data_IF_828067962696
#
_entry.id   IF_828067962696
#
_cell.length_a   1.000
_cell.length_b   1.000
_cell.length_c   1.000
_cell.angle_alpha   90.00
_cell.angle_beta   90.00
_cell.angle_gamma   90.00
#
_symmetry.space_group_name_H-M   'P 1'
#
loop_
_entity.id
_entity.type
_entity.pdbx_description
1 polymer ?
#
# COMPACT_ATOMS: atom_id res chain seq x y z
N UNK A 1 -1.11 8.64 -27.37
CA UNK A 1 0.32 8.66 -26.56
C UNK A 1 0.14 7.23 -25.99
N UNK A 2 1.16 6.61 -26.15
CA UNK A 2 1.65 5.32 -25.47
C UNK A 2 2.68 5.32 -24.14
N UNK A 3 2.12 4.78 -23.47
CA UNK A 3 2.29 4.34 -21.38
C UNK A 3 3.22 2.92 -21.10
N UNK A 4 4.00 3.12 -20.85
CA UNK A 4 4.50 2.22 -20.48
C UNK A 4 4.64 2.35 -18.61
N UNK A 5 3.80 1.44 -18.11
CA UNK A 5 4.54 1.11 -17.11
C UNK A 5 4.64 -0.02 -16.19
N UNK A 6 5.55 -0.20 -15.12
CA UNK A 6 6.33 -1.06 -14.32
C UNK A 6 6.57 -1.27 -12.78
N UNK A 7 5.76 -2.15 -12.29
CA UNK A 7 6.00 -1.98 -11.03
C UNK A 7 5.27 -3.78 -10.34
N UNK A 8 6.14 -4.78 -9.62
CA UNK A 8 5.69 -5.84 -9.49
C UNK A 8 6.31 -6.41 -8.22
N UNK A 9 5.84 -7.99 -8.30
CA UNK A 9 6.75 -8.58 -6.76
C UNK A 9 5.67 -8.52 -6.01
N UNK A 10 5.16 -8.21 -4.99
CA UNK A 10 3.82 -7.30 -4.63
C UNK A 10 2.80 -6.27 -4.84
N UNK A 11 1.44 -6.37 -4.65
CA UNK A 11 0.19 -5.69 -4.43
C UNK A 11 1.23 -3.92 -4.18
N UNK A 12 1.91 -3.95 -2.92
CA UNK A 12 2.72 -2.53 -3.03
C UNK A 12 2.30 -1.38 -4.18
N UNK A 13 3.43 -2.52 -5.36
CA UNK A 13 3.99 -1.93 -6.47
C UNK A 13 3.04 -2.00 -7.44
N UNK A 14 2.18 -3.08 -7.74
CA UNK A 14 0.87 -3.31 -8.52
C UNK A 14 -0.16 -2.30 -8.62
N UNK A 15 -0.68 -2.02 -7.44
CA UNK A 15 -1.36 -1.10 -6.99
C UNK A 15 -1.88 0.44 -7.50
N UNK A 16 -0.13 0.46 -6.72
CA UNK A 16 0.14 2.24 -7.56
C UNK A 16 0.11 2.37 -9.06
N UNK A 17 0.45 1.45 -9.45
CA UNK A 17 0.86 1.14 -10.86
C UNK A 17 -0.43 0.88 -11.82
N UNK A 18 -1.25 0.85 -11.34
CA UNK A 18 -3.16 0.29 -12.06
C UNK A 18 -3.96 1.46 -11.81
N UNK A 19 -3.66 2.09 -10.35
CA UNK A 19 -4.08 3.41 -10.14
C UNK A 19 -3.60 4.81 -10.80
N UNK A 20 -2.38 4.61 -10.78
CA UNK A 20 -1.84 5.64 -12.04
C UNK A 20 -2.25 5.75 -13.46
N UNK A 21 -2.25 4.15 -14.19
CA UNK A 21 -2.90 4.13 -15.19
C UNK A 21 -4.34 4.26 -15.29
N UNK A 22 -5.54 4.11 -14.74
CA UNK A 22 -6.75 4.50 -14.81
C UNK A 22 -6.79 5.82 -14.95
N UNK A 23 -6.21 6.63 -13.80
CA UNK A 23 -5.77 8.02 -14.10
C UNK A 23 -5.51 8.58 -15.38
N UNK A 24 -4.59 8.01 -15.93
CA UNK A 24 -4.17 8.76 -17.21
C UNK A 24 -5.17 8.04 -18.08
N UNK A 25 -5.95 7.15 -18.36
CA UNK A 25 -6.90 6.95 -19.09
C UNK A 25 -8.08 7.88 -18.86
N UNK A 26 -8.08 8.38 -17.82
CA UNK A 26 -9.58 9.69 -16.97
C UNK A 26 -9.26 10.80 -17.76
N UNK A 27 -7.75 11.08 -17.70
CA UNK A 27 -7.27 12.22 -18.59
C UNK A 27 -7.25 12.20 -20.15
N UNK A 28 -6.50 11.04 -20.53
CA UNK A 28 -6.36 10.66 -21.80
C UNK A 28 -7.08 9.53 -22.61
N UNK A 29 -8.82 9.21 -22.56
CA UNK A 29 -9.03 8.51 -22.92
C UNK A 29 -8.43 7.03 -23.81
N UNK A 30 -7.90 8.28 -24.98
CA UNK A 30 -6.91 7.48 -26.30
C UNK A 30 -5.72 6.88 -26.00
N UNK A 31 -4.91 6.65 -24.44
CA UNK A 31 -3.66 6.75 -24.41
C UNK A 31 -4.06 4.50 -24.48
N UNK A 32 -2.51 4.70 -25.04
CA UNK A 32 -2.72 3.21 -25.38
C UNK A 32 -1.73 2.91 -23.77
N UNK A 33 -1.92 1.72 -23.37
CA UNK A 33 -1.44 1.17 -21.76
C UNK A 33 -0.91 0.14 -21.71
N UNK A 34 0.17 -0.30 -21.79
CA UNK A 34 0.83 -1.75 -21.34
C UNK A 34 1.63 -1.53 -20.07
N UNK A 35 1.74 -2.64 -19.58
CA UNK A 35 2.14 -2.91 -18.52
C UNK A 35 4.07 -3.75 -18.79
N UNK A 36 4.46 -3.61 -18.08
CA UNK A 36 6.39 -4.82 -17.84
C UNK A 36 6.19 -5.07 -16.94
N UNK A 37 6.23 -6.67 -16.64
CA UNK A 37 6.31 -7.41 -15.37
C UNK A 37 7.43 -8.51 -15.55
N UNK A 38 7.36 -9.40 -14.81
CA UNK A 38 7.78 -10.74 -14.92
C UNK A 38 6.77 -11.78 -14.74
N UNK A 39 7.64 -13.17 -15.32
CA UNK A 39 6.21 -14.20 -15.09
C UNK A 39 6.10 -15.09 -13.53
N UNK A 40 6.99 -14.52 -13.09
CA UNK A 40 7.00 -15.17 -11.79
C UNK A 40 6.36 -14.37 -10.46
N UNK A 41 6.23 -12.98 -10.87
CA UNK A 41 5.75 -12.00 -9.78
C UNK A 41 3.85 -12.14 -10.09
N UNK A 42 4.11 -11.28 -8.92
CA UNK A 42 1.91 -11.47 -8.78
C UNK A 42 1.38 -10.77 -9.91
N UNK A 43 1.91 -9.47 -10.93
CA UNK A 43 1.79 -9.13 -11.40
C UNK A 43 0.93 -9.94 -12.99
N UNK A 44 1.66 -10.64 -12.99
CA UNK A 44 1.22 -12.09 -14.27
C UNK A 44 -0.56 -12.26 -14.11
N UNK A 45 -1.12 -12.16 -12.96
CA UNK A 45 -2.33 -12.90 -12.73
C UNK A 45 -3.19 -11.49 -12.35
N UNK A 46 -2.43 -10.25 -11.68
CA UNK A 46 -3.72 -9.49 -11.66
C UNK A 46 -3.54 -8.30 -12.51
N UNK A 47 -2.58 -7.60 -13.75
CA UNK A 47 -3.26 -6.97 -14.57
C UNK A 47 -3.71 -7.35 -15.50
N UNK A 48 -3.72 -8.77 -16.24
CA UNK A 48 -4.72 -9.14 -17.42
C UNK A 48 -6.27 -8.97 -16.55
N UNK A 49 -6.23 -8.97 -15.27
CA UNK A 49 -7.93 -8.81 -14.78
C UNK A 49 -8.34 -7.23 -14.51
N UNK A 50 -7.28 -6.58 -14.81
CA UNK A 50 -7.59 -4.89 -15.38
C UNK A 50 -8.19 -4.76 -16.92
N UNK A 51 -7.75 -5.36 -17.38
CA UNK A 51 -7.90 -5.40 -18.91
C UNK A 51 -6.51 -4.63 -19.80
N UNK A 52 -5.45 -4.55 -18.50
CA UNK A 52 -3.80 -4.10 -19.30
C UNK A 52 -3.14 -5.23 -19.77
N UNK A 53 -2.64 -4.90 -21.29
CA UNK A 53 -1.74 -5.71 -21.93
C UNK A 53 -0.24 -5.92 -21.02
N UNK A 54 0.26 -7.26 -20.62
CA UNK A 54 1.40 -7.20 -19.78
C UNK A 54 2.50 -8.01 -20.61
N UNK A 55 3.38 -7.53 -21.05
CA UNK A 55 4.72 -7.94 -21.29
C UNK A 55 5.55 -8.40 -20.44
N UNK A 56 6.67 -9.25 -20.32
CA UNK A 56 7.59 -9.90 -19.89
C UNK A 56 8.92 -9.36 -19.83
N UNK A 57 9.40 -9.65 -18.85
CA UNK A 57 11.36 -9.37 -19.03
C UNK A 57 11.22 -10.83 -17.62
N UNK A 58 12.88 -11.10 -18.39
CA UNK A 58 13.94 -11.85 -17.25
C UNK A 58 14.63 -10.91 -16.28
N UNK A 59 14.10 -11.34 -15.13
CA UNK A 59 15.01 -10.49 -14.31
C UNK A 59 14.75 -11.08 -12.87
N UNK A 60 15.89 -10.98 -12.00
CA UNK A 60 15.60 -11.53 -10.83
C UNK A 60 16.26 -9.92 -9.88
N UNK A 61 15.39 -10.18 -8.14
CA UNK A 61 15.74 -9.78 -7.22
C UNK A 61 17.54 -10.36 -7.07
N UNK A 62 18.12 -9.04 -6.87
CA UNK A 62 19.62 -9.36 -6.09
C UNK A 62 19.35 -10.03 -4.74
N UNK A 63 19.89 -10.93 -4.66
CA UNK A 63 20.73 -11.68 -2.97
C UNK A 63 21.83 -10.92 -3.15
N UNK A 64 21.60 -10.82 -1.52
CA UNK A 64 23.14 -9.93 -0.96
C UNK A 64 24.04 -10.87 -0.56
N UNK A 65 24.84 -12.15 -1.34
CA UNK A 65 25.70 -12.91 -0.96
C UNK A 65 26.40 -13.43 -2.55
N UNK A 66 28.09 -12.81 -2.15
CA UNK A 66 28.84 -13.18 -3.36
C UNK A 66 28.79 -14.76 -2.93
N UNK A 67 27.90 -15.39 -4.22
CA UNK A 67 27.92 -17.05 -4.74
C UNK A 67 27.61 -17.02 -6.37
N UNK A 68 27.60 -17.98 -6.83
CA UNK A 68 27.09 -18.69 -7.99
C UNK A 68 26.01 -18.15 -8.78
N UNK A 69 24.81 -17.82 -7.51
CA UNK A 69 23.70 -16.84 -7.52
C UNK A 69 23.98 -15.60 -7.88
N UNK A 70 24.89 -14.59 -7.64
CA UNK A 70 24.95 -13.28 -8.02
C UNK A 70 25.11 -13.17 -9.86
N UNK A 71 26.22 -14.47 -10.11
CA UNK A 71 26.86 -14.15 -11.55
C UNK A 71 25.47 -14.63 -12.42
N UNK A 72 24.38 -15.38 -11.65
CA UNK A 72 23.16 -15.74 -12.43
C UNK A 72 22.14 -14.23 -12.69
N UNK A 73 22.30 -13.69 -11.09
CA UNK A 73 21.46 -12.66 -11.17
C UNK A 73 21.89 -11.67 -12.00
N UNK A 74 23.03 -11.05 -12.24
CA UNK A 74 24.26 -10.59 -13.29
C UNK A 74 23.85 -10.79 -15.02
N UNK A 75 23.54 -12.29 -15.33
CA UNK A 75 23.42 -12.43 -16.59
C UNK A 75 21.45 -12.25 -16.88
N UNK A 76 20.53 -12.57 -15.35
CA UNK A 76 19.33 -12.37 -15.60
C UNK A 76 19.29 -10.70 -15.93
N UNK A 77 20.02 -9.87 -14.83
CA UNK A 77 19.94 -8.56 -15.32
C UNK A 77 20.47 -8.01 -16.57
N UNK A 78 20.96 -8.62 -17.30
CA UNK A 78 21.86 -8.06 -19.13
C UNK A 78 20.20 -8.95 -19.73
N UNK A 79 19.82 -10.12 -19.37
CA UNK A 79 18.67 -10.76 -20.41
C UNK A 79 17.77 -9.29 -20.30
N UNK A 80 17.08 -8.98 -18.71
CA UNK A 80 16.47 -8.30 -18.63
C UNK A 80 16.58 -6.56 -18.95
N UNK A 81 17.56 -6.39 -19.24
CA UNK A 81 18.08 -5.05 -20.30
C UNK A 81 17.67 -5.28 -21.96
N UNK A 82 18.20 -6.35 -22.10
CA UNK A 82 17.53 -6.73 -23.91
C UNK A 82 16.16 -6.90 -24.01
N UNK A 83 15.83 -7.51 -23.36
CA UNK A 83 14.11 -7.38 -23.24
C UNK A 83 13.56 -6.22 -22.80
N UNK A 84 14.03 -5.12 -22.39
CA UNK A 84 13.64 -3.99 -21.92
C UNK A 84 13.85 -3.03 -23.50
N UNK A 85 14.52 -3.08 -24.30
CA UNK A 85 15.39 -2.40 -25.19
C UNK A 85 14.43 -3.10 -26.38
N UNK A 86 14.27 -4.35 -26.47
CA UNK A 86 13.57 -4.61 -27.85
C UNK A 86 11.91 -4.11 -27.26
N UNK A 87 11.39 -4.11 -26.09
CA UNK A 87 9.75 -3.78 -25.56
C UNK A 87 9.93 -1.98 -26.37
N UNK A 88 10.96 -1.62 -25.61
CA UNK A 88 11.02 0.29 -25.90
C UNK A 88 11.37 0.44 -27.66
N UNK A 89 11.67 -0.35 -28.19
CA UNK A 89 11.97 -0.35 -29.19
C UNK A 89 11.05 -0.73 -30.34
N UNK A 90 10.07 -1.78 -30.16
CA UNK A 90 9.09 -1.87 -30.64
C UNK A 90 7.67 -1.21 -30.07
N UNK A 91 7.68 -1.18 -28.94
CA UNK A 91 6.31 0.40 -28.53
C UNK A 91 6.31 1.16 -28.77
N UNK A 92 7.53 1.70 -29.19
CA UNK A 92 7.88 2.87 -28.96
C UNK A 92 7.44 4.39 -27.77
N UNK A 93 7.51 3.76 -26.69
CA UNK A 93 6.47 4.90 -25.68
C UNK A 93 6.91 5.53 -25.47
N UNK A 94 6.25 6.98 -25.20
CA UNK A 94 5.89 8.14 -25.29
C UNK A 94 6.16 8.93 -23.85
N UNK A 95 6.18 7.71 -22.33
CA UNK A 95 6.17 7.84 -21.35
C UNK A 95 6.66 5.95 -20.87
N UNK A 96 7.54 6.44 -19.88
CA UNK A 96 7.84 5.01 -19.04
C UNK A 96 7.33 5.61 -17.63
N UNK A 97 6.56 4.99 -16.63
CA UNK A 97 6.81 5.06 -15.13
C UNK A 97 6.44 3.81 -14.35
N UNK A 98 7.87 3.80 -13.90
CA UNK A 98 8.43 3.05 -12.88
C UNK A 98 7.28 3.23 -11.36
N UNK A 99 6.89 1.89 -10.73
CA UNK A 99 6.21 2.16 -9.39
C UNK A 99 7.38 1.33 -8.52
N UNK A 100 8.59 0.76 -8.40
CA UNK A 100 9.18 -0.11 -8.21
C UNK A 100 9.33 -1.21 -8.14
N UNK A 101 9.72 -2.32 -7.02
CA UNK A 101 10.51 -3.64 -7.41
C UNK A 101 11.20 -3.59 -8.35
N UNK A 102 12.00 -4.61 -8.64
CA UNK A 102 13.16 -5.35 -8.93
C UNK A 102 12.72 -5.64 -10.59
N UNK A 103 11.77 -5.13 -10.80
CA UNK A 103 11.20 -5.05 -12.12
C UNK A 103 11.04 -3.94 -12.93
N UNK A 104 10.79 -3.04 -12.57
CA UNK A 104 10.65 -1.68 -13.18
C UNK A 104 11.74 -1.24 -13.57
N UNK A 105 13.40 -1.87 -12.68
CA UNK A 105 14.58 -1.25 -12.88
C UNK A 105 14.68 -1.53 -14.72
N UNK A 106 14.95 -2.50 -15.34
CA UNK A 106 15.62 -2.70 -16.73
C UNK A 106 14.97 -1.68 -17.57
N UNK A 107 13.31 -1.78 -17.71
CA UNK A 107 12.43 -0.90 -18.22
C UNK A 107 12.58 0.49 -18.28
N UNK A 108 12.90 1.20 -17.07
CA UNK A 108 13.22 2.51 -16.83
C UNK A 108 14.22 2.86 -17.24
N UNK A 109 15.24 2.48 -16.63
CA UNK A 109 16.32 2.77 -16.87
C UNK A 109 16.67 2.69 -18.76
N UNK A 110 16.36 1.35 -19.10
CA UNK A 110 16.27 2.14 -20.85
C UNK A 110 15.68 2.74 -21.49
N UNK A 111 14.60 3.12 -20.72
CA UNK A 111 13.82 4.01 -21.49
C UNK A 111 14.35 5.35 -21.28
N UNK A 112 15.58 5.92 -20.07
CA UNK A 112 15.61 7.11 -19.54
C UNK A 112 17.45 7.35 -20.78
N UNK A 113 18.11 5.99 -20.91
CA UNK A 113 18.85 5.84 -21.73
C UNK A 113 18.42 6.36 -23.37
N UNK A 114 17.79 6.18 -23.69
CA UNK A 114 17.14 6.29 -25.02
C UNK A 114 16.36 8.14 -25.06
N UNK A 115 16.55 8.75 -24.21
CA UNK A 115 15.96 9.74 -23.80
C UNK A 115 14.57 10.22 -23.66
N UNK A 116 13.74 8.40 -23.55
CA UNK A 116 12.62 8.89 -23.76
C UNK A 116 11.99 9.22 -21.97
N UNK A 117 11.08 10.45 -22.03
CA UNK A 117 10.00 10.88 -20.94
C UNK A 117 10.06 9.67 -19.92
N UNK A 118 10.59 9.87 -18.29
CA UNK A 118 10.02 8.68 -17.32
C UNK A 118 10.78 9.43 -16.03
N UNK A 119 9.11 8.53 -15.25
CA UNK A 119 9.74 8.78 -13.95
C UNK A 119 9.32 7.66 -12.73
N UNK A 120 9.43 8.23 -11.67
CA UNK A 120 9.01 7.02 -10.87
C UNK A 120 8.37 7.29 -9.68
N UNK A 121 7.16 6.61 -8.98
CA UNK A 121 7.29 6.70 -7.79
C UNK A 121 7.39 5.83 -6.83
N UNK A 122 8.07 6.26 -5.28
CA UNK A 122 8.31 5.81 -4.53
C UNK A 122 6.75 5.85 -3.43
N UNK A 123 6.53 4.39 -3.24
CA UNK A 123 5.32 4.21 -1.66
C UNK A 123 6.08 4.41 -0.09
N UNK A 124 6.79 4.22 0.13
CA UNK A 124 8.11 4.26 1.24
C UNK A 124 8.71 5.01 2.06
N UNK A 125 8.58 5.51 3.19
CA UNK A 125 9.28 6.72 3.95
C UNK A 125 10.90 6.11 3.59
N UNK A 126 10.84 4.89 3.81
CA UNK A 126 12.29 4.31 3.38
C UNK A 126 12.26 3.89 1.76
N UNK A 127 12.98 4.71 1.10
CA UNK A 127 12.52 4.17 -0.67
C UNK A 127 13.78 2.80 -0.60
N UNK A 128 13.24 2.00 -2.16
CA UNK A 128 14.55 0.73 -2.45
C UNK A 128 14.62 1.42 -2.79
N UNK A 129 16.21 -0.20 -3.25
CA UNK A 129 17.20 0.58 -3.55
C UNK A 129 17.08 0.60 -5.29
N UNK A 130 16.15 -0.26 -5.95
CA UNK A 130 16.12 -0.01 -7.46
C UNK A 130 15.38 1.25 -7.73
N UNK A 131 14.61 2.50 -7.13
CA UNK A 131 14.06 3.54 -7.16
C UNK A 131 15.35 4.41 -6.35
N UNK A 132 16.01 4.63 -5.97
CA UNK A 132 17.37 5.39 -5.35
C UNK A 132 18.19 5.22 -6.41
N UNK A 133 18.79 4.21 -7.64
CA UNK A 133 19.19 3.90 -8.69
C UNK A 133 18.47 4.97 -9.69
N UNK A 134 17.64 4.70 -9.69
CA UNK A 134 16.75 5.09 -11.11
C UNK A 134 16.49 6.62 -11.11
N UNK A 135 16.36 7.10 -9.73
CA UNK A 135 16.19 8.47 -9.24
C UNK A 135 17.35 9.46 -10.14
N UNK A 136 18.54 8.69 -10.34
CA UNK A 136 19.86 9.51 -11.10
C UNK A 136 19.54 9.88 -12.87
N UNK A 137 18.84 8.78 -13.35
CA UNK A 137 18.35 8.78 -14.88
C UNK A 137 16.71 9.38 -14.79
N UNK A 138 15.98 9.60 -14.39
CA UNK A 138 14.37 9.97 -14.33
C UNK A 138 14.36 11.22 -14.42
N UNK A 139 13.03 12.22 -14.91
CA UNK A 139 13.03 13.38 -14.91
C UNK A 139 11.94 13.82 -13.54
N UNK A 140 11.54 12.60 -12.76
CA UNK A 140 10.94 13.17 -11.67
C UNK A 140 10.79 12.18 -10.58
N UNK A 141 10.50 12.18 -9.41
CA UNK A 141 10.11 11.43 -8.59
C UNK A 141 9.48 11.64 -7.92
N UNK A 142 8.03 10.66 -7.92
CA UNK A 142 6.99 11.08 -7.14
C UNK A 142 6.72 10.37 -5.43
N UNK A 143 6.71 11.30 -4.52
CA UNK A 143 7.51 10.59 -3.18
C UNK A 143 5.87 10.13 -2.45
N UNK A 144 5.83 9.17 -1.90
CA UNK A 144 4.76 8.92 -0.79
C UNK A 144 4.74 9.33 0.22
N UNK A 145 6.04 9.98 0.71
CA UNK A 145 5.97 10.34 2.08
C UNK A 145 7.15 11.60 1.62
N UNK A 146 7.22 12.74 2.15
CA UNK A 146 8.05 13.29 2.55
C UNK A 146 9.20 13.18 2.42
N UNK A 147 9.73 12.50 3.57
CA UNK A 147 10.71 11.79 4.81
C UNK A 147 11.63 11.17 3.63
N UNK A 148 11.31 10.23 2.62
CA UNK A 148 11.64 9.85 1.59
C UNK A 148 12.87 10.46 1.00
N UNK A 149 12.37 11.78 0.33
CA UNK A 149 13.10 12.58 -0.38
C UNK A 149 14.53 12.91 0.22
N UNK A 150 14.95 13.38 1.43
CA UNK A 150 16.54 12.82 1.63
C UNK A 150 17.01 11.78 1.31
N UNK A 151 16.82 10.19 0.44
CA UNK A 151 17.60 9.65 0.42
C UNK A 151 17.95 9.35 -1.11
N UNK A 152 17.32 10.55 -1.76
CA UNK A 152 17.75 10.81 -3.25
C UNK A 152 18.30 11.53 -3.62
N UNK A 153 19.17 11.28 -4.17
CA UNK A 153 21.07 11.86 -4.77
C UNK A 153 20.79 12.08 -5.94
N UNK A 154 19.75 12.82 -6.76
CA UNK A 154 20.36 12.99 -8.30
C UNK A 154 19.52 14.12 -8.79
N UNK A 155 19.13 14.18 -10.15
CA UNK A 155 18.76 15.76 -10.80
C UNK A 155 17.47 15.55 -10.87
N UNK A 156 17.05 14.32 -10.76
CA UNK A 156 15.78 13.98 -10.65
C UNK A 156 14.82 15.46 -9.76
N UNK A 157 13.59 16.26 -10.25
CA UNK A 157 12.25 16.89 -9.64
C UNK A 157 11.87 15.61 -8.75
N UNK A 158 11.84 16.25 -7.63
CA UNK A 158 10.81 15.25 -6.26
C UNK A 158 10.18 16.21 -6.02
N UNK A 159 9.07 15.35 -6.06
CA UNK A 159 7.81 16.05 -5.55
C UNK A 159 6.91 15.39 -4.70
N UNK A 160 6.04 15.64 -3.32
CA UNK A 160 5.25 14.78 -2.80
C UNK A 160 3.91 15.31 -3.17
N UNK A 161 3.65 13.90 -3.59
CA UNK A 161 1.98 13.85 -4.07
C UNK A 161 1.05 12.91 -3.02
N UNK A 162 1.87 12.39 -2.16
CA UNK A 162 1.18 11.28 -1.08
C UNK A 162 1.00 9.71 -2.29
N UNK A 163 1.01 8.54 -1.61
CA UNK A 163 0.29 7.43 -2.53
C UNK A 163 -0.78 7.48 -3.04
N UNK A 164 -0.68 6.93 -4.75
CA UNK A 164 -2.21 6.58 -5.11
C UNK A 164 -3.04 5.61 -4.55
N UNK A 165 -4.26 6.23 -4.51
CA UNK A 165 -5.22 4.99 -3.85
C UNK A 165 -6.39 4.92 -4.62
N UNK A 166 -6.76 3.69 -5.01
CA UNK A 166 -7.94 3.43 -5.34
C UNK A 166 -9.29 4.69 -5.31
N UNK A 167 -9.89 4.74 -6.16
CA UNK A 167 -10.79 5.68 -6.07
C UNK A 167 -11.93 5.80 -5.50
N UNK A 168 -12.45 4.02 -5.50
CA UNK A 168 -13.47 3.49 -4.76
C UNK A 168 -13.45 4.31 -3.18
N UNK A 169 -12.10 4.11 -2.46
CA UNK A 169 -12.17 4.70 -1.14
C UNK A 169 -12.72 5.81 -1.03
N UNK A 170 -12.98 6.81 -1.43
CA UNK A 170 -13.33 7.79 -1.43
C UNK A 170 -15.23 7.81 -1.91
N UNK A 171 -15.36 7.12 -2.30
CA UNK A 171 -16.87 6.99 -2.65
C UNK A 171 -17.89 6.66 -1.77
N UNK A 172 -17.60 5.85 -0.39
CA UNK A 172 -18.58 5.95 1.08
C UNK A 172 -18.44 6.90 1.57
N UNK A 173 -19.57 7.39 2.13
CA UNK A 173 -19.88 7.72 3.40
C UNK A 173 -19.94 6.86 5.19
N UNK A 174 -19.87 7.29 6.40
CA UNK A 174 -19.56 6.52 7.29
C UNK A 174 -20.86 6.06 6.66
N UNK A 175 -21.71 6.70 6.83
CA UNK A 175 -23.39 6.24 7.33
C UNK A 175 -23.87 5.30 5.97
N UNK A 176 -23.36 5.62 5.12
CA UNK A 176 -23.70 4.29 3.84
C UNK A 176 -22.83 3.31 3.90
N UNK A 177 -21.57 3.17 4.60
CA UNK A 177 -20.84 2.49 4.73
C UNK A 177 -21.16 1.04 6.37
N UNK A 178 -21.79 2.20 6.96
CA UNK A 178 -22.24 1.20 8.04
C UNK A 178 -23.57 0.62 7.63
N UNK A 179 -24.33 1.30 7.26
CA UNK A 179 -25.93 0.29 6.73
C UNK A 179 -25.26 -0.65 6.02
N UNK A 180 -24.74 -0.37 4.89
CA UNK A 180 -24.33 -1.85 3.75
C UNK A 180 -23.72 -2.93 5.11
N UNK A 181 -22.80 -2.72 5.86
CA UNK A 181 -22.31 -3.90 6.56
C UNK A 181 -23.07 -4.01 7.62
N UNK A 182 -24.24 -3.67 7.86
CA UNK A 182 -24.95 -4.28 8.90
C UNK A 182 -24.85 -3.79 10.22
N UNK A 183 -23.88 -2.70 10.60
CA UNK A 183 -22.83 -2.00 11.89
C UNK A 183 -24.40 -1.45 12.43
N UNK A 184 -23.86 -1.43 13.60
CA UNK A 184 -24.89 0.12 14.75
C UNK A 184 -23.72 1.37 14.27
N UNK A 185 -24.95 2.31 14.12
CA UNK A 185 -24.28 3.55 13.66
C UNK A 185 -23.83 4.32 15.33
N UNK A 186 -24.55 4.04 15.79
CA UNK A 186 -24.24 4.39 17.49
C UNK A 186 -23.06 4.31 17.82
N UNK A 187 -22.72 2.82 17.52
CA UNK A 187 -21.19 2.68 17.93
C UNK A 187 -20.07 3.17 17.36
N UNK A 188 -18.78 2.98 17.96
CA UNK A 188 -17.55 3.66 17.20
C UNK A 188 -17.25 2.23 16.61
N UNK A 189 -16.76 2.37 15.96
CA UNK A 189 -16.30 0.96 14.38
C UNK A 189 -14.45 0.56 14.72
N UNK A 190 -14.36 -0.25 15.19
CA UNK A 190 -12.55 -0.66 15.51
C UNK A 190 -12.56 -1.65 14.14
N UNK A 191 -11.53 -1.08 13.39
CA UNK A 191 -11.24 -1.86 12.11
C UNK A 191 -10.13 -2.09 12.07
N UNK A 192 -9.61 -4.02 12.02
CA UNK A 192 -8.94 -4.54 12.19
C UNK A 192 -8.24 -5.44 10.99
N UNK A 193 -6.77 -5.03 10.45
CA UNK A 193 -6.78 -6.11 9.64
C UNK A 193 -4.82 -6.11 9.23
N UNK A 194 -4.26 -7.32 9.32
CA UNK A 194 -3.00 -7.99 9.19
C UNK A 194 -2.66 -7.57 8.13
N UNK A 195 -3.67 -6.66 6.88
CA UNK A 195 -3.26 -7.46 4.83
C UNK A 195 -4.00 -8.66 4.83
N UNK A 196 -3.98 -9.12 3.22
CA UNK A 196 -4.55 -10.02 2.77
C UNK A 196 -4.09 -11.18 2.85
N UNK A 197 -3.15 -11.87 3.47
CA UNK A 197 -2.50 -12.87 4.35
C UNK A 197 -3.12 -12.91 6.03
N UNK A 198 -3.56 -11.66 6.63
CA UNK A 198 -3.99 -11.68 8.01
C UNK A 198 -2.61 -11.39 8.59
N UNK A 199 -2.19 -11.55 9.71
CA UNK A 199 -1.03 -10.82 10.70
C UNK A 199 -1.22 -12.05 12.02
N UNK A 200 -0.61 -12.83 12.08
CA UNK A 200 -1.28 -14.09 13.45
C UNK A 200 -0.33 -13.17 14.70
N UNK A 201 0.45 -12.09 14.85
CA UNK A 201 0.74 -11.65 16.08
C UNK A 201 -0.45 -10.77 16.05
N UNK A 202 -1.20 -9.83 15.17
CA UNK A 202 -2.46 -9.27 15.29
C UNK A 202 -3.52 -9.95 15.68
N UNK A 203 -3.53 -11.37 15.16
CA UNK A 203 -4.95 -12.00 15.28
C UNK A 203 -4.81 -12.20 17.10
N UNK A 204 -3.80 -12.68 17.50
CA UNK A 204 -3.40 -13.43 18.36
C UNK A 204 -3.71 -11.92 19.89
N UNK A 205 -3.47 -10.95 19.95
CA UNK A 205 -3.50 -9.88 20.57
C UNK A 205 -4.82 -9.59 20.84
N UNK A 206 -5.65 -9.43 19.54
CA UNK A 206 -7.14 -9.29 18.98
C UNK A 206 -8.07 -9.88 19.81
N UNK A 207 -7.39 -11.09 20.00
CA UNK A 207 -8.18 -12.45 20.15
C UNK A 207 -8.36 -11.58 22.08
N UNK A 208 -7.52 -11.73 22.88
CA UNK A 208 -7.62 -11.32 24.01
C UNK A 208 -8.95 -9.70 24.32
N UNK A 209 -8.51 -8.67 23.02
CA UNK A 209 -9.08 -7.42 23.36
C UNK A 209 -10.29 -7.79 23.00
N UNK A 210 -10.80 -8.98 22.19
CA UNK A 210 -11.84 -8.72 21.59
C UNK A 210 -13.09 -9.53 22.41
N UNK A 211 -12.40 -10.48 23.36
CA UNK A 211 -13.28 -11.11 24.35
C UNK A 211 -13.84 -10.14 25.38
N UNK A 212 -12.35 -9.16 25.98
CA UNK A 212 -12.66 -8.21 26.69
C UNK A 212 -13.81 -7.07 26.23
N UNK A 213 -13.70 -6.70 25.19
CA UNK A 213 -15.03 -5.68 24.10
C UNK A 213 -16.24 -6.56 23.93
N UNK A 214 -16.32 -7.76 24.46
CA UNK A 214 -17.40 -8.98 23.97
C UNK A 214 -18.60 -8.60 24.57
N UNK A 215 -19.74 -8.10 23.78
CA UNK A 215 -20.93 -7.08 24.64
C UNK A 215 -20.79 -5.88 25.24
N UNK A 216 -19.67 -5.50 24.99
CA UNK A 216 -19.96 -3.64 25.18
C UNK A 216 -20.54 -2.75 23.59
N UNK A 217 -21.79 -2.08 24.62
CA UNK A 217 -22.67 -1.04 23.75
C UNK A 217 -21.70 -0.42 23.49
N UNK A 218 -21.11 0.21 23.54
CA UNK A 218 -20.00 1.68 22.63
C UNK A 218 -19.38 1.48 21.82
N UNK A 219 -19.17 -0.29 21.89
CA UNK A 219 -17.94 -0.55 20.41
C UNK A 219 -18.40 -1.88 19.63
N UNK A 220 -17.90 -1.69 18.22
CA UNK A 220 -18.05 -2.95 17.69
C UNK A 220 -16.79 -2.93 16.76
N UNK A 221 -16.38 -4.03 16.40
CA UNK A 221 -15.51 -4.79 15.98
C UNK A 221 -15.63 -5.48 14.40
N UNK A 222 -14.41 -5.15 13.62
CA UNK A 222 -14.56 -5.59 12.41
C UNK A 222 -13.52 -6.10 11.83
N UNK A 223 -13.16 -7.50 11.88
CA UNK A 223 -11.75 -7.94 12.36
C UNK A 223 -11.54 -9.21 11.17
N UNK A 224 -10.78 -8.73 9.68
CA UNK A 224 -9.97 -9.83 8.92
C UNK A 224 -8.93 -10.11 9.55
N UNK A 225 -8.88 -11.58 9.20
CA UNK A 225 -8.19 -12.25 10.28
C UNK A 225 -6.99 -13.29 8.97
N UNK A 226 -7.58 -12.95 7.31
CA UNK A 226 -7.05 -13.88 7.15
C UNK A 226 -7.59 -15.20 6.80
N UNK A 227 -7.68 -15.51 5.57
CA UNK A 227 -8.15 -16.76 4.66
C UNK A 227 -7.77 -17.85 5.72
N UNK A 228 -6.22 -17.87 5.54
CA UNK A 228 -5.42 -19.05 6.38
C UNK A 228 -5.83 -19.25 7.99
N UNK A 229 -5.55 -18.01 8.37
CA UNK A 229 -5.76 -18.15 10.15
C UNK A 229 -7.21 -17.81 10.38
N UNK A 230 -8.20 -18.32 9.69
CA UNK A 230 -10.06 -18.11 9.89
C UNK A 230 -9.74 -19.20 11.22
N UNK A 231 -10.03 -19.77 10.37
CA UNK A 231 -10.95 -21.64 11.24
C UNK A 231 -10.00 -21.49 12.39
N UNK A 232 -8.62 -21.46 12.43
CA UNK A 232 -8.01 -21.90 13.81
C UNK A 232 -8.46 -20.74 14.82
N UNK A 233 -8.43 -19.36 14.51
CA UNK A 233 -8.97 -18.18 15.10
C UNK A 233 -10.65 -18.34 16.04
N UNK A 234 -11.55 -18.70 15.29
CA UNK A 234 -13.13 -19.00 15.67
C UNK A 234 -12.92 -20.48 16.33
N UNK A 235 -12.15 -21.49 16.08
CA UNK A 235 -11.77 -22.58 16.91
C UNK A 235 -11.65 -21.68 18.47
N UNK A 236 -10.45 -21.23 18.69
CA UNK A 236 -10.07 -20.31 19.76
C UNK A 236 -10.97 -19.74 20.65
N UNK A 237 -11.89 -18.57 19.32
CA UNK A 237 -13.40 -17.68 20.37
C UNK A 237 -14.27 -18.54 20.69
N UNK A 238 -14.38 -20.04 20.28
CA UNK A 238 -15.80 -20.98 20.76
C UNK A 238 -15.17 -21.69 21.94
N UNK A 239 -13.94 -22.16 21.93
CA UNK A 239 -12.93 -22.62 23.04
C UNK A 239 -13.33 -21.38 24.16
N UNK A 240 -13.04 -20.83 24.32
CA UNK A 240 -13.23 -19.50 25.26
C UNK A 240 -14.98 -18.78 25.25
N UNK A 241 -15.58 -19.45 24.81
CA UNK A 241 -17.17 -19.39 25.94
C UNK A 241 -17.41 -18.17 24.29
N UNK A 242 -16.97 -17.95 23.17
CA UNK A 242 -17.43 -17.43 22.04
C UNK A 242 -17.73 -15.76 22.31
N UNK A 243 -18.06 -14.81 21.45
CA UNK A 243 -17.87 -13.57 21.31
C UNK A 243 -19.80 -13.08 21.17
N UNK A 244 -19.95 -12.26 21.46
CA UNK A 244 -21.31 -11.43 21.21
C UNK A 244 -21.61 -10.84 19.83
N UNK A 245 -22.65 -10.55 19.61
CA UNK A 245 -22.60 -9.57 18.25
C UNK A 245 -21.68 -8.24 17.83
N UNK A 246 -21.34 -7.75 18.52
CA UNK A 246 -20.65 -6.32 18.23
C UNK A 246 -19.30 -7.25 18.05
N UNK A 247 -18.89 -7.54 17.60
CA UNK A 247 -17.31 -8.70 17.28
C UNK A 247 -17.29 -9.41 16.01
N UNK A 248 -17.55 -8.59 14.79
CA UNK A 248 -17.62 -9.42 13.76
C UNK A 248 -16.32 -10.13 12.81
N UNK A 249 -15.92 -11.14 13.22
CA UNK A 249 -14.85 -11.78 12.68
C UNK A 249 -15.14 -12.57 10.77
N UNK A 250 -13.96 -11.91 9.91
CA UNK A 250 -14.34 -12.51 8.89
C UNK A 250 -12.99 -12.94 8.48
N UNK A 251 -13.18 -14.26 7.59
CA UNK A 251 -11.60 -14.48 7.11
C UNK A 251 -11.00 -13.39 5.95
N UNK A 252 -11.59 -12.66 5.49
CA UNK A 252 -11.39 -11.64 4.23
C UNK A 252 -12.50 -10.89 4.34
N UNK A 253 -11.95 -9.45 4.04
CA UNK A 253 -12.99 -7.92 3.48
C UNK A 253 -13.00 -7.85 2.12
N UNK A 254 -13.61 -8.31 1.46
CA UNK A 254 -13.80 -7.87 0.27
C UNK A 254 -13.81 -6.36 -0.25
N UNK A 255 -14.64 -6.21 0.54
CA UNK A 255 -14.66 -4.01 0.50
C UNK A 255 -14.55 -3.72 1.64
N UNK A 256 -12.95 -3.73 1.14
CA UNK A 256 -12.52 -3.00 2.08
C UNK A 256 -12.12 -1.31 2.19
N UNK A 257 -12.74 -0.48 1.13
CA UNK A 257 -13.44 1.13 1.15
C UNK A 257 -14.28 1.01 1.87
N UNK A 258 -15.23 0.20 2.04
CA UNK A 258 -16.52 0.53 2.99
C UNK A 258 -16.11 -0.16 4.27
N UNK A 259 -15.40 -0.82 4.43
CA UNK A 259 -14.95 -1.08 5.58
C UNK A 259 -13.94 0.24 6.14
N UNK A 260 -13.06 0.68 5.12
CA UNK A 260 -12.64 1.87 6.08
C UNK A 260 -13.53 2.93 6.03
N UNK A 261 -14.22 3.26 5.21
CA UNK A 261 -15.52 4.81 5.83
C UNK A 261 -16.02 4.21 6.55
N UNK A 262 -16.75 3.27 7.28
CA UNK A 262 -17.17 2.45 8.55
C UNK A 262 -16.29 2.82 9.64
N UNK A 263 -15.12 2.86 9.73
CA UNK A 263 -14.03 2.48 10.79
C UNK A 263 -13.61 4.27 11.54
N UNK A 264 -13.63 3.91 12.71
CA UNK A 264 -13.40 5.37 13.72
C UNK A 264 -12.28 4.84 14.20
N UNK A 265 -11.57 4.11 14.27
CA UNK A 265 -10.48 3.28 14.37
C UNK A 265 -10.05 2.27 14.05
N UNK A 266 -8.58 2.55 13.90
CA UNK A 266 -7.72 0.90 12.94
C UNK A 266 -7.12 0.50 13.79
N UNK A 267 -6.81 -1.20 14.12
CA UNK A 267 -5.63 -1.58 14.36
C UNK A 267 -4.72 -2.63 13.05
N UNK A 268 -3.77 -2.10 12.28
CA UNK A 268 -3.17 -2.05 10.60
C UNK A 268 -1.77 -3.39 10.73
N UNK A 269 -1.78 -3.64 9.77
CA UNK A 269 0.21 -3.45 9.75
C UNK A 269 0.29 -2.13 8.85
N UNK A 270 1.66 -1.58 9.05
CA UNK A 270 1.90 -0.48 7.90
C UNK A 270 2.52 -0.19 6.78
N UNK A 271 1.74 -1.03 5.93
CA UNK A 271 1.86 -1.05 4.30
C UNK A 271 1.60 0.21 3.97
N UNK A 272 2.64 0.75 3.46
CA UNK A 272 2.41 2.22 2.59
C UNK A 272 1.18 2.74 1.94
N UNK A 273 0.47 1.51 1.33
CA UNK A 273 -1.16 1.82 0.75
C UNK A 273 -2.13 1.89 1.50
N UNK A 274 -1.97 0.77 2.43
CA UNK A 274 -2.85 0.99 3.29
C UNK A 274 -3.07 2.11 4.39
N UNK A 275 -1.87 2.43 4.77
CA UNK A 275 -1.60 3.84 5.28
C UNK A 275 -2.38 5.00 4.69
N UNK A 276 -1.82 4.99 3.82
CA UNK A 276 -2.50 6.11 2.97
C UNK A 276 -3.98 5.90 2.47
N UNK A 277 -4.72 5.00 2.55
CA UNK A 277 -5.70 4.74 2.38
C UNK A 277 -6.64 4.95 3.71
N UNK A 278 -5.95 4.63 5.23
CA UNK A 278 -6.31 5.45 6.01
C UNK A 278 -6.43 6.75 6.44
N UNK A 279 -5.12 6.90 6.02
CA UNK A 279 -5.02 8.42 5.95
C UNK A 279 -6.40 9.29 5.34
N UNK A 280 -6.44 9.14 3.99
CA UNK A 280 -7.25 9.87 2.86
C UNK A 280 -9.13 9.22 3.52
N UNK A 281 -9.54 8.41 4.40
CA UNK A 281 -10.40 8.09 5.11
C UNK A 281 -10.53 8.79 6.77
N UNK A 282 -9.29 9.63 7.11
CA UNK A 282 -9.25 10.27 8.43
C UNK A 282 -9.36 9.00 9.59
N UNK A 283 -8.61 8.27 9.36
CA UNK A 283 -8.89 6.70 10.17
C UNK A 283 -7.63 6.91 11.27
N UNK A 284 -7.76 7.27 12.79
CA UNK A 284 -6.78 6.71 13.61
C UNK A 284 -6.33 5.19 13.65
N UNK A 285 -5.65 5.31 13.97
CA UNK A 285 -4.51 3.78 14.03
C UNK A 285 -3.60 3.83 14.81
N UNK A 286 -3.77 2.18 15.55
CA UNK A 286 -2.70 1.53 16.16
C UNK A 286 -2.06 0.78 14.84
N UNK A 287 -1.13 1.31 14.68
CA UNK A 287 0.32 0.76 13.64
C UNK A 287 1.40 -0.61 13.91
N UNK A 288 0.84 -1.51 13.76
CA UNK A 288 1.93 -2.79 13.84
C UNK A 288 2.61 -2.86 12.78
N UNK A 289 3.79 -2.72 12.83
CA UNK A 289 5.21 -2.63 11.30
C UNK A 289 5.15 -4.26 11.35
N UNK A 290 5.08 -4.45 10.43
CA UNK A 290 5.70 -6.01 9.58
C UNK A 290 7.47 -6.04 10.05
N UNK A 291 7.65 -7.07 10.92
CA UNK A 291 9.33 -6.83 11.20
C UNK A 291 10.15 -7.22 10.33
N UNK A 292 9.50 -8.46 9.37
CA UNK A 292 10.16 -8.93 8.11
C UNK A 292 10.41 -8.14 6.81
N UNK A 293 9.54 -6.95 6.89
CA UNK A 293 9.80 -6.04 6.04
C UNK A 293 11.21 -5.76 5.43
N UNK A 294 11.29 -5.50 3.57
CA UNK A 294 12.80 -5.46 3.26
C UNK A 294 12.98 -4.36 3.76
N UNK A 295 14.31 -4.07 4.15
CA UNK A 295 15.13 -2.38 4.72
C UNK A 295 13.77 -1.85 5.83
N UNK A 296 13.02 -2.73 6.50
CA UNK A 296 12.18 -2.09 7.87
C UNK A 296 11.58 -1.37 7.10
N UNK A 297 10.88 -1.05 6.17
CA UNK A 297 10.06 -0.12 5.58
C UNK A 297 8.97 0.09 5.99
N UNK A 298 7.99 -0.37 6.42
CA UNK A 298 7.14 -0.70 7.35
C UNK A 298 7.22 0.23 8.88
N UNK A 299 8.11 0.17 9.28
CA UNK A 299 8.28 1.01 10.92
C UNK A 299 9.00 2.64 10.33
N UNK A 300 9.27 2.61 9.44
CA UNK A 300 9.55 3.92 8.67
C UNK A 300 8.40 4.71 8.37
N UNK A 301 7.83 3.83 7.98
CA UNK A 301 5.97 4.04 7.17
C UNK A 301 5.07 4.14 8.59
N UNK A 302 4.88 3.31 9.28
CA UNK A 302 4.49 4.16 10.44
C UNK A 302 5.10 5.00 11.33
N UNK A 303 6.41 5.23 12.04
CA UNK A 303 6.82 6.33 12.52
C UNK A 303 6.59 7.24 11.94
N UNK A 304 6.58 7.63 10.77
CA UNK A 304 6.42 9.08 10.07
C UNK A 304 4.72 9.85 10.08
N UNK A 305 3.93 8.47 10.71
CA UNK A 305 2.20 8.36 10.41
C UNK A 305 2.13 9.08 11.94
N UNK A 306 3.13 8.43 13.08
CA UNK A 306 2.97 8.54 14.48
C UNK A 306 3.26 9.99 14.96
N UNK A 307 4.52 10.14 14.10
CA UNK A 307 5.37 11.51 14.19
C UNK A 307 3.77 12.85 13.91
N UNK A 308 2.99 12.83 13.00
CA UNK A 308 2.43 13.91 12.86
C UNK A 308 1.29 13.49 13.35
N UNK A 309 0.84 12.33 14.79
CA UNK A 309 -0.46 12.51 15.49
C UNK A 309 -1.61 11.74 15.40
N UNK A 310 -1.02 10.73 14.08
CA UNK A 310 -2.75 9.95 13.39
C UNK A 310 -2.03 8.89 14.09
N UNK A 311 -1.11 8.09 14.39
CA UNK A 311 -1.16 6.84 14.97
C UNK A 311 -0.68 6.57 16.13
N UNK A 312 -0.59 5.42 16.95
CA UNK A 312 0.25 5.52 17.62
C UNK A 312 1.04 3.73 17.06
N UNK A 313 2.01 3.57 17.23
CA UNK A 313 3.32 2.43 16.87
C UNK A 313 3.38 2.04 18.03
N UNK A 314 3.18 0.35 17.73
CA UNK A 314 3.21 -0.57 18.88
C UNK A 314 4.12 -2.01 17.68
N UNK A 315 5.58 -2.26 18.30
CA UNK A 315 6.52 -3.22 17.80
C UNK A 315 5.55 -4.61 17.84
N UNK A 316 5.91 -5.28 16.42
CA UNK A 316 5.28 -7.04 16.53
C UNK A 316 5.88 -7.51 18.03
N UNK A 317 6.94 -7.07 18.53
CA UNK A 317 7.28 -8.35 19.12
C UNK A 317 6.84 -7.81 20.69
N UNK A 318 6.27 -6.51 20.87
CA UNK A 318 5.58 -5.58 21.91
C UNK A 318 3.96 -5.82 22.01
N UNK A 319 3.57 -6.04 20.97
CA UNK A 319 2.02 -6.35 20.76
C UNK A 319 1.47 -7.49 21.54
N UNK A 320 0.73 -7.18 22.28
CA UNK A 320 -0.36 -7.79 23.15
C UNK A 320 -1.72 -7.93 23.77
N UNK A 321 -2.34 -8.40 24.23
CA UNK A 321 -4.12 -8.25 23.98
C UNK A 321 -4.26 -6.85 25.02
N UNK A 322 -3.38 -6.82 26.14
CA UNK A 322 -3.67 -5.75 27.37
C UNK A 322 -3.23 -4.08 26.43
N UNK A 323 -2.16 -4.12 25.40
CA UNK A 323 -1.33 -3.00 24.88
C UNK A 323 -2.80 -2.53 23.79
N UNK A 324 -3.23 -3.50 23.00
CA UNK A 324 -4.58 -3.09 21.87
C UNK A 324 -5.74 -2.78 22.86
N UNK A 325 -5.80 -3.30 24.01
CA UNK A 325 -7.03 -3.25 24.81
C UNK A 325 -7.09 -1.80 25.67
N UNK A 326 -5.70 -1.44 26.00
CA UNK A 326 -5.22 0.39 26.64
C UNK A 326 -5.55 1.07 25.70
N UNK A 327 -5.07 0.99 24.53
CA UNK A 327 -4.85 1.78 23.36
C UNK A 327 -6.36 2.47 23.09
N UNK A 328 -7.32 1.12 22.52
CA UNK A 328 -8.52 0.94 22.27
C UNK A 328 -9.44 1.88 23.30
N UNK A 329 -9.65 1.44 24.74
CA UNK A 329 -10.36 1.92 25.86
C UNK A 329 -9.86 3.19 26.19
N UNK A 330 -8.45 3.70 26.00
CA UNK A 330 -7.89 5.04 26.13
C UNK A 330 -8.76 6.09 25.28
N UNK A 331 -8.50 5.90 23.73
CA UNK A 331 -9.19 6.46 22.87
C UNK A 331 -11.10 6.27 22.85
N UNK A 332 -11.82 5.44 23.48
CA UNK A 332 -13.20 5.55 23.62
C UNK A 332 -13.24 6.02 25.11
N UNK A 333 -12.42 6.84 25.67
CA UNK A 333 -12.78 7.38 27.36
C UNK A 333 -12.52 9.14 26.81
N UNK A 334 -11.39 8.66 26.23
CA UNK A 334 -10.76 10.28 25.66
C UNK A 334 -11.20 10.48 24.00
N UNK A 335 -12.29 11.12 24.17
CA UNK A 335 -12.69 11.67 22.40
C UNK A 335 -12.34 12.37 21.60
N UNK A 336 -11.72 13.70 22.97
CA UNK A 336 -10.90 14.65 22.07
C UNK A 336 -9.95 14.44 21.90
N UNK A 337 -9.03 13.09 21.99
CA UNK A 337 -7.87 12.70 21.32
C UNK A 337 -7.91 12.02 19.95
N UNK A 338 -8.75 11.22 20.48
CA UNK A 338 -9.53 10.57 18.99
C UNK A 338 -10.04 11.65 17.73
N UNK A 339 -10.40 12.79 18.23
CA UNK A 339 -10.65 13.50 17.36
C UNK A 339 -9.28 14.33 16.65
N UNK A 340 -8.36 14.37 17.34
CA UNK A 340 -6.92 15.13 16.84
C UNK A 340 -6.60 14.50 16.15
N UNK A 341 -6.47 12.78 16.56
CA UNK A 341 -5.73 12.25 15.86
C UNK A 341 -6.90 11.97 14.42
N UNK A 342 -7.77 11.81 14.39
CA UNK A 342 -8.64 12.14 13.22
C UNK A 342 -8.26 13.58 12.67
N UNK A 343 -8.33 14.12 13.07
CA UNK A 343 -7.61 15.51 11.88
C UNK A 343 -6.13 15.30 11.82
N UNK A 344 -5.67 14.92 12.52
CA UNK A 344 -4.06 14.44 11.80
C UNK A 344 -4.17 13.76 11.16
N UNK A 345 -5.24 12.59 10.64
CA UNK A 345 -4.85 11.63 9.68
C UNK A 345 -5.46 12.28 8.41
N UNK A 346 -6.66 12.71 8.61
CA UNK A 346 -6.79 13.87 7.19
C UNK A 346 -6.01 14.60 6.84
N UNK A 347 -5.18 15.23 7.62
CA UNK A 347 -4.41 16.43 6.87
C UNK A 347 -3.39 15.86 6.50
N UNK A 348 -2.79 14.77 6.67
CA UNK A 348 -2.00 13.69 5.86
C UNK A 348 -2.48 12.81 4.75
N UNK A 349 -3.86 12.79 4.71
CA UNK A 349 -4.45 12.40 3.78
C UNK A 349 -4.16 13.17 2.02
N UNK A 350 -4.38 12.30 1.20
CA UNK A 350 -3.67 12.82 -0.09
C UNK A 350 -4.50 12.21 -0.90
N UNK A 351 -5.86 12.27 -1.22
CA UNK A 351 -6.83 11.32 -1.81
C UNK A 351 -6.62 11.66 -3.48
N UNK A 352 -5.99 12.89 -3.80
CA UNK A 352 -5.82 13.31 -5.07
C UNK A 352 -4.60 12.73 -6.00
N UNK A 353 -3.95 11.84 -4.98
CA UNK A 353 -2.19 11.55 -5.49
C UNK A 353 -2.02 11.13 -6.44
N UNK A 354 -3.10 9.67 -7.55
CA UNK A 354 -2.92 9.30 -8.04
C UNK A 354 -3.53 10.51 -9.93
N UNK A 355 -4.37 11.09 -8.98
CA UNK A 355 -4.65 12.45 -9.77
C UNK A 355 -3.53 13.24 -10.71
N UNK A 356 -3.02 13.95 -9.50
CA UNK A 356 -1.20 14.62 -9.48
C UNK A 356 -0.46 13.59 -10.31
N UNK A 357 -0.27 12.69 -9.93
CA UNK A 357 0.97 12.07 -10.29
C UNK A 357 0.47 11.82 -11.89
N UNK A 358 -0.36 11.42 -12.17
CA UNK A 358 -1.02 11.53 -13.98
C UNK A 358 -0.81 12.62 -14.72
N UNK A 359 -1.31 13.79 -14.01
CA UNK A 359 -1.32 14.73 -14.80
C UNK A 359 0.33 15.40 -14.98
N UNK A 360 1.24 15.39 -13.77
CA UNK A 360 2.59 15.64 -13.84
C UNK A 360 3.21 14.48 -14.94
N UNK A 361 3.38 13.54 -14.71
CA UNK A 361 4.03 12.08 -15.95
C UNK A 361 3.58 12.49 -17.22
N UNK A 362 2.14 13.13 -17.26
CA UNK A 362 1.63 12.99 -18.72
C UNK A 362 2.70 14.74 -19.37
N UNK A 363 2.57 15.37 -18.64
CA UNK A 363 3.00 16.81 -18.83
C UNK A 363 4.90 16.48 -19.35
N UNK A 364 5.05 15.24 -18.76
CA UNK A 364 6.93 14.93 -19.55
C UNK A 364 7.31 15.18 -20.84
N UNK A 365 5.78 14.61 -21.36
CA UNK A 365 5.64 14.17 -22.79
C UNK A 365 6.03 15.32 -23.58
N UNK A 366 5.72 16.72 -22.63
CA UNK A 366 5.48 17.74 -23.88
C UNK A 366 6.77 18.71 -23.71
N UNK A 367 7.80 18.27 -22.75
CA UNK A 367 9.19 18.78 -22.86
C UNK A 367 9.95 18.52 -23.79
#
# INVERSE_FOLDING_TARGET
MKVILSGGGTGGHIYPALTIADQIKTLQPEAEISFVGTQQGLEKDIIPRYGYKLQFIEVAGFKRSLSLDTLRSAAKLFAGLYDAYKIISNEKPDLVIGTGGYVCGPIVFMAALRGIPCCIQEQNAMPGVTNKILSRYVRKVFLGYKEGGKYFHGKAELEYTGNPIRSEILQHTREEAVKELGLDPAKKTILVSGGSRGARTINNAMLEAELALSGRAEVQVLHATGDVNYDAYMAEIKKRGGVADNIIIKPYLHNMPVALAAADLAVFRAGAIGLAELMAKGVPSLLVPYPYATANHQEFNARAVEAQGAAKVILDKDLTGDTVLEFIEHLLVHEEELQQMHAAAQKLGRPRAAEVIAKEAVALTKQ
#
